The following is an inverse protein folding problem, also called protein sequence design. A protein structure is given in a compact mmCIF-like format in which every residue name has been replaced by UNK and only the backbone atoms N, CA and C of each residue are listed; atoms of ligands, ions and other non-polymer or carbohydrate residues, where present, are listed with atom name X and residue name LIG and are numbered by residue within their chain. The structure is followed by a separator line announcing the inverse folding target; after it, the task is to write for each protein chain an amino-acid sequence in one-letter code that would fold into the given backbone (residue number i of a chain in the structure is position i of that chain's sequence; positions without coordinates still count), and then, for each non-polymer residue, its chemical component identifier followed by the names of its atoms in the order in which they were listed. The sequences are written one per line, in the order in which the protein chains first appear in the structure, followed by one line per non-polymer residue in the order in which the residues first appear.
data_IF_994936832751
#
_entry.id   IF_994936832751
#
_cell.length_a   1.000
_cell.length_b   1.000
_cell.length_c   1.000
_cell.angle_alpha   90.00
_cell.angle_beta   90.00
_cell.angle_gamma   90.00
#
_symmetry.space_group_name_H-M   'P 1'
#
loop_
_entity.id
_entity.type
_entity.pdbx_description
1 polymer ?
#
# COMPACT_ATOMS: atom_id res chain seq x y z
N UNK A 1 42.04 -7.50 45.40
CA UNK A 1 40.84 -8.09 46.41
C UNK A 1 39.67 -7.79 45.36
N UNK A 2 39.24 -8.81 44.61
CA UNK A 2 38.38 -8.74 43.43
C UNK A 2 37.07 -9.03 43.61
N UNK A 3 36.00 -7.43 43.82
CA UNK A 3 34.32 -7.79 44.02
C UNK A 3 33.28 -8.21 42.92
N UNK A 4 33.26 -9.56 43.17
CA UNK A 4 31.84 -10.06 42.73
C UNK A 4 31.06 -9.80 42.65
N UNK A 5 30.49 -8.88 41.95
CA UNK A 5 28.60 -8.46 42.21
C UNK A 5 28.04 -9.45 41.04
N UNK A 6 27.42 -10.43 41.59
CA UNK A 6 26.85 -11.28 40.63
C UNK A 6 25.07 -10.70 40.33
N UNK A 7 24.86 -10.69 38.73
CA UNK A 7 23.47 -9.47 38.51
C UNK A 7 22.96 -10.62 37.68
N UNK A 8 21.13 -10.93 38.53
CA UNK A 8 20.63 -11.93 38.31
C UNK A 8 19.69 -11.46 37.56
N UNK A 9 19.82 -11.69 35.63
CA UNK A 9 19.06 -11.55 34.62
C UNK A 9 17.48 -12.17 34.80
N UNK A 10 16.22 -11.41 35.07
CA UNK A 10 15.48 -11.84 35.26
C UNK A 10 15.06 -11.54 33.80
N UNK A 11 14.61 -12.75 33.34
CA UNK A 11 14.14 -12.89 32.07
C UNK A 11 12.98 -12.99 31.80
N UNK A 12 11.95 -11.51 31.36
CA UNK A 12 10.72 -10.96 31.35
C UNK A 12 10.18 -11.96 30.06
N UNK A 13 9.28 -12.70 30.26
CA UNK A 13 8.42 -13.53 29.28
C UNK A 13 7.64 -11.99 28.39
N UNK A 14 8.21 -11.44 27.41
CA UNK A 14 6.99 -10.54 26.98
C UNK A 14 6.12 -11.64 26.22
N UNK A 15 4.58 -11.07 26.59
CA UNK A 15 3.84 -11.95 25.95
C UNK A 15 3.65 -10.99 24.13
N UNK A 16 3.80 -11.79 23.17
CA UNK A 16 3.67 -11.48 21.97
C UNK A 16 1.80 -11.02 21.74
N UNK A 17 1.60 -9.79 21.83
CA UNK A 17 -0.29 -9.28 21.41
C UNK A 17 -0.14 -9.53 20.33
N UNK A 18 -0.73 -10.41 19.49
CA UNK A 18 -0.94 -10.56 18.23
C UNK A 18 -1.59 -9.35 17.74
N UNK A 19 -0.85 -8.43 17.10
CA UNK A 19 -2.16 -7.30 16.33
C UNK A 19 -2.71 -8.21 15.29
N UNK A 20 -3.38 -7.62 15.57
CA UNK A 20 -4.79 -8.13 14.41
C UNK A 20 -5.04 -7.05 13.77
N UNK A 21 -3.98 -7.12 12.67
CA UNK A 21 -3.91 -5.80 11.71
C UNK A 21 -5.04 -6.00 10.56
N UNK A 22 -6.10 -4.70 11.11
CA UNK A 22 -6.96 -4.77 10.24
C UNK A 22 -6.63 -4.39 8.79
N UNK A 23 -7.21 -4.98 8.39
CA UNK A 23 -6.35 -4.59 6.19
C UNK A 23 -7.98 -3.82 6.23
N UNK A 24 -7.65 -2.72 6.06
CA UNK A 24 -8.72 -2.21 5.72
C UNK A 24 -8.46 -1.96 4.24
N UNK A 25 -9.65 -2.66 3.57
CA UNK A 25 -10.18 -3.13 2.37
C UNK A 25 -10.58 -1.77 1.37
N UNK A 26 -9.87 -1.50 0.68
CA UNK A 26 -10.57 -0.08 -0.36
C UNK A 26 -10.99 -0.58 -1.41
N UNK A 27 -12.33 -0.08 -2.28
CA UNK A 27 -12.61 -0.46 -3.34
C UNK A 27 -13.43 0.69 -4.26
N UNK A 28 -12.78 0.51 -5.83
CA UNK A 28 -13.54 1.13 -6.65
C UNK A 28 -14.90 1.25 -6.14
N UNK A 29 -15.98 2.24 -5.91
CA UNK A 29 -17.01 1.69 -6.99
C UNK A 29 -17.86 1.67 -7.98
N UNK A 30 -17.49 2.28 -9.07
CA UNK A 30 -17.59 2.24 -10.07
C UNK A 30 -16.84 1.15 -11.16
N UNK A 31 -15.62 0.33 -10.77
CA UNK A 31 -15.02 -0.55 -11.48
C UNK A 31 -15.40 -1.80 -10.57
N UNK A 32 -15.88 -1.86 -9.50
CA UNK A 32 -16.01 -2.82 -8.65
C UNK A 32 -14.82 -3.75 -8.14
N UNK A 33 -13.35 -3.15 -8.82
CA UNK A 33 -12.18 -3.75 -8.18
C UNK A 33 -11.47 -3.31 -6.70
N UNK A 34 -10.97 -4.06 -6.17
CA UNK A 34 -10.07 -3.80 -4.87
C UNK A 34 -8.69 -3.00 -5.35
N UNK A 35 -8.57 -1.84 -4.72
CA UNK A 35 -7.45 -0.95 -4.95
C UNK A 35 -6.13 -1.36 -3.96
N UNK A 36 -5.86 -2.25 -2.92
CA UNK A 36 -4.93 -2.96 -2.36
C UNK A 36 -4.47 -3.89 -3.23
N UNK A 37 -5.42 -4.63 -3.95
CA UNK A 37 -4.71 -5.86 -5.29
C UNK A 37 -4.05 -4.60 -6.34
N UNK A 38 -4.91 -4.21 -6.77
CA UNK A 38 -4.77 -2.91 -7.73
C UNK A 38 -2.66 -3.02 -8.04
N UNK A 39 -2.36 -2.33 -6.65
CA UNK A 39 -0.83 -2.21 -6.51
C UNK A 39 -0.19 -3.45 -7.32
N UNK A 40 -0.70 -4.23 -7.06
CA UNK A 40 0.39 -6.05 -6.86
C UNK A 40 0.12 -6.32 -8.61
N UNK A 41 -0.78 -6.20 -9.31
CA UNK A 41 -1.29 -6.24 -10.79
C UNK A 41 -0.51 -5.39 -11.97
N UNK A 42 0.18 -6.94 -12.67
CA UNK A 42 0.66 -5.97 -13.86
C UNK A 42 -0.26 -4.33 -14.56
N UNK A 43 -1.47 -4.76 -14.79
CA UNK A 43 -1.71 -3.37 -15.21
C UNK A 43 -2.04 -1.68 -14.04
N UNK A 44 -1.34 -2.08 -12.76
CA UNK A 44 -0.86 -0.92 -12.47
C UNK A 44 0.29 0.04 -12.72
N UNK A 45 1.48 -1.11 -13.42
CA UNK A 45 3.08 -0.81 -13.98
C UNK A 45 1.99 -0.12 -15.22
N UNK A 46 0.90 -0.45 -16.27
CA UNK A 46 0.82 0.30 -16.96
C UNK A 46 -0.17 1.87 -16.99
N UNK A 47 0.52 2.68 -16.49
CA UNK A 47 0.07 3.98 -16.12
C UNK A 47 -0.89 4.43 -17.71
N UNK A 48 -0.73 4.59 -18.81
CA UNK A 48 -0.95 5.32 -19.71
C UNK A 48 -2.55 4.41 -19.96
N UNK A 49 -2.81 2.64 -19.54
CA UNK A 49 -4.17 2.39 -19.73
C UNK A 49 -4.64 3.38 -18.21
N UNK A 50 -4.10 2.99 -17.34
CA UNK A 50 -4.81 3.82 -15.87
C UNK A 50 -5.35 5.04 -15.98
N UNK A 51 -4.28 6.01 -16.64
CA UNK A 51 -4.69 7.29 -17.35
C UNK A 51 -5.92 7.21 -18.35
N UNK A 52 -6.26 6.12 -19.02
CA UNK A 52 -7.14 6.53 -20.24
C UNK A 52 -8.72 6.10 -19.58
N UNK A 53 -8.32 4.94 -18.77
CA UNK A 53 -9.66 4.43 -17.69
C UNK A 53 -10.06 5.83 -16.98
N UNK A 54 -9.53 6.40 -16.46
CA UNK A 54 -9.84 7.66 -15.30
C UNK A 54 -10.03 8.58 -16.48
N UNK A 55 -9.86 9.13 -17.31
CA UNK A 55 -10.32 9.75 -18.59
C UNK A 55 -11.91 9.22 -19.11
N UNK A 56 -11.81 7.72 -19.33
CA UNK A 56 -13.04 7.44 -19.86
C UNK A 56 -14.28 7.18 -18.39
N UNK A 57 -14.01 7.30 -17.37
CA UNK A 57 -14.43 7.58 -15.78
C UNK A 57 -15.09 8.95 -16.01
N UNK A 58 -14.13 9.74 -16.11
CA UNK A 58 -14.30 11.66 -16.40
C UNK A 58 -15.84 11.74 -17.38
N UNK A 59 -15.60 11.44 -18.76
CA UNK A 59 -16.56 11.58 -19.61
C UNK A 59 -17.53 10.31 -19.64
N UNK A 60 -17.77 9.94 -18.97
CA UNK A 60 -18.93 8.35 -18.75
C UNK A 60 -19.80 9.17 -17.12
N UNK A 61 -19.22 9.79 -16.78
CA UNK A 61 -19.54 10.52 -15.26
C UNK A 61 -19.62 9.34 -14.27
N UNK A 62 -18.68 8.42 -14.46
CA UNK A 62 -18.38 7.48 -13.21
C UNK A 62 -17.75 7.76 -12.08
N UNK A 63 -17.00 9.38 -12.56
CA UNK A 63 -16.01 9.45 -11.57
C UNK A 63 -16.46 10.69 -10.86
N UNK A 64 -16.52 10.26 -9.69
CA UNK A 64 -17.22 11.22 -8.47
C UNK A 64 -16.29 12.45 -7.68
N UNK A 65 -15.17 11.48 -7.61
CA UNK A 65 -14.05 11.47 -6.11
C UNK A 65 -13.56 12.85 -6.56
N UNK A 66 -12.23 13.12 -5.72
CA UNK A 66 -11.57 14.33 -6.04
C UNK A 66 -10.01 13.91 -6.65
N UNK A 67 -10.02 12.37 -6.08
CA UNK A 67 -8.56 11.63 -6.46
C UNK A 67 -8.83 10.36 -6.93
N UNK A 68 -8.28 9.78 -8.17
CA UNK A 68 -8.64 8.73 -8.96
C UNK A 68 -7.49 7.67 -8.21
N UNK A 69 -7.96 7.04 -6.67
CA UNK A 69 -6.71 6.05 -6.47
C UNK A 69 -5.46 5.52 -7.26
N UNK A 70 -6.70 4.74 -8.40
CA UNK A 70 -5.61 3.90 -8.95
C UNK A 70 -4.56 4.51 -9.46
N UNK A 71 -4.57 5.80 -10.32
CA UNK A 71 -3.70 6.76 -10.87
C UNK A 71 -3.34 7.15 -9.71
N UNK A 72 -3.27 7.27 -8.78
CA UNK A 72 -2.16 7.81 -7.37
C UNK A 72 -1.60 6.54 -7.33
N UNK A 73 -1.82 5.45 -7.12
CA UNK A 73 -1.22 4.41 -7.06
C UNK A 73 -0.36 3.80 -8.19
N UNK A 74 -0.44 4.07 -9.73
CA UNK A 74 0.25 3.81 -10.27
C UNK A 74 1.41 4.28 -10.48
N UNK A 75 1.19 6.23 -10.27
CA UNK A 75 2.59 6.94 -10.63
C UNK A 75 3.03 6.98 -8.88
N UNK A 76 2.50 6.56 -8.16
CA UNK A 76 3.62 5.51 -6.95
C UNK A 76 4.89 5.08 -7.39
N UNK A 77 4.11 3.86 -8.45
CA UNK A 77 4.82 2.63 -9.36
C UNK A 77 5.80 3.65 -9.87
N UNK A 78 5.51 4.12 -10.96
CA UNK A 78 6.18 4.50 -12.15
C UNK A 78 7.41 5.90 -11.34
N UNK A 79 7.39 6.47 -10.49
CA UNK A 79 8.48 6.93 -9.84
C UNK A 79 9.39 6.04 -8.80
N UNK A 80 9.22 5.02 -8.45
CA UNK A 80 9.78 4.07 -7.56
C UNK A 80 10.47 3.13 -9.12
N UNK A 81 10.03 2.94 -10.04
CA UNK A 81 10.42 2.32 -11.17
C UNK A 81 12.12 3.20 -12.03
N UNK A 82 11.80 4.69 -11.73
CA UNK A 82 12.51 5.60 -12.26
C UNK A 82 13.85 5.50 -11.03
N UNK A 83 13.57 5.02 -9.94
CA UNK A 83 14.69 5.35 -9.21
C UNK A 83 15.42 4.28 -9.02
N UNK A 84 15.45 3.09 -9.99
CA UNK A 84 15.85 2.03 -9.85
C UNK A 84 16.96 2.01 -10.74
N UNK A 85 16.92 2.54 -11.85
CA UNK A 85 17.33 2.95 -12.96
C UNK A 85 19.31 4.32 -12.92
N UNK A 86 19.06 4.81 -12.10
CA UNK A 86 20.52 5.17 -11.79
C UNK A 86 21.69 4.97 -10.98
#
# INVERSE_FOLDING_TARGET
MLLSYKFDRMTTKKKNKKQNDKIDIYFCTECGDQLIDFALEDRASDIESVRRNHELCKKTGKFKGECCSKLFIARQIEDLLNETEE
#
